data_IF_014229727882
#
_entry.id   IF_014229727882
#
_cell.length_a   1.000
_cell.length_b   1.000
_cell.length_c   1.000
_cell.angle_alpha   90.00
_cell.angle_beta   90.00
_cell.angle_gamma   90.00
#
_symmetry.space_group_name_H-M   'P 1'
#
loop_
_entity.id
_entity.type
_entity.pdbx_description
1 polymer ?
#
# COMPACT_ATOMS: atom_id res chain seq x y z
N UNK A 1 -17.05 12.65 16.95
CA UNK A 1 -16.35 11.29 17.09
C UNK A 1 -15.91 10.07 16.06
N UNK A 2 -14.77 10.90 15.65
CA UNK A 2 -14.86 9.73 14.50
C UNK A 2 -14.29 8.38 14.96
N UNK A 3 -14.46 7.40 14.53
CA UNK A 3 -13.70 5.71 14.95
C UNK A 3 -13.21 6.11 13.47
N UNK A 4 -11.71 6.26 13.84
CA UNK A 4 -10.91 5.79 12.82
C UNK A 4 -10.89 4.17 12.96
N UNK A 5 -12.11 3.44 12.40
CA UNK A 5 -11.59 1.83 12.22
C UNK A 5 -10.63 2.25 11.65
N UNK A 6 -9.52 1.11 12.19
CA UNK A 6 -8.11 0.64 11.78
C UNK A 6 -9.00 -0.74 10.95
N UNK A 7 -9.42 -0.91 9.51
CA UNK A 7 -9.65 -1.55 8.91
C UNK A 7 -8.61 -2.72 8.69
N UNK A 8 -8.52 -3.75 9.17
CA UNK A 8 -7.80 -4.95 9.20
C UNK A 8 -7.58 -5.22 7.18
N UNK A 9 -6.81 -4.15 6.92
CA UNK A 9 -6.13 -4.22 5.47
C UNK A 9 -4.55 -4.09 5.59
N UNK A 10 -4.21 -5.43 5.81
CA UNK A 10 -2.44 -5.65 5.91
C UNK A 10 -1.90 -5.39 4.64
N UNK A 11 -2.12 -4.31 4.07
CA UNK A 11 -1.74 -4.13 2.41
C UNK A 11 -1.62 -2.68 2.48
N UNK A 12 -1.21 -1.71 3.32
CA UNK A 12 -1.20 0.07 3.04
C UNK A 12 0.22 0.13 3.32
N UNK A 13 1.50 -0.68 4.23
CA UNK A 13 2.51 -0.18 4.26
C UNK A 13 3.53 -1.18 3.57
N UNK A 14 3.53 -2.10 2.98
CA UNK A 14 4.25 -3.24 2.33
C UNK A 14 4.60 -2.59 0.90
N UNK A 15 5.83 -2.79 0.47
CA UNK A 15 6.47 -2.41 -0.41
C UNK A 15 6.40 -3.92 -1.50
N UNK A 16 5.02 -3.38 -2.65
CA UNK A 16 5.07 -4.22 -3.59
C UNK A 16 6.18 -4.14 -5.13
N UNK A 17 5.88 -5.45 -5.26
CA UNK A 17 6.55 -5.69 -6.75
C UNK A 17 5.13 -5.46 -7.74
N UNK A 18 5.56 -4.39 -8.90
CA UNK A 18 4.88 -3.73 -9.63
C UNK A 18 5.08 -5.50 -10.94
N UNK A 19 3.71 -5.27 -11.13
CA UNK A 19 3.82 -6.92 -12.65
C UNK A 19 3.35 -6.13 -13.39
N UNK A 20 2.15 -5.68 -13.53
CA UNK A 20 1.73 -4.59 -14.52
C UNK A 20 1.69 -3.11 -14.91
N UNK A 21 1.81 -2.64 -15.86
CA UNK A 21 1.60 -1.21 -15.96
C UNK A 21 0.93 -0.59 -17.28
N UNK A 22 -0.09 0.20 -17.45
CA UNK A 22 -1.09 0.90 -18.56
C UNK A 22 -0.42 2.67 -18.34
N UNK A 23 -0.19 2.64 -19.39
CA UNK A 23 0.62 4.14 -19.81
C UNK A 23 -1.00 4.72 -20.34
N UNK A 24 -1.57 4.02 -20.52
CA UNK A 24 -3.29 4.62 -21.86
C UNK A 24 -4.15 4.98 -20.32
N UNK A 25 -4.20 4.31 -19.84
CA UNK A 25 -5.22 3.77 -18.28
C UNK A 25 -4.53 4.67 -17.24
N UNK A 26 -3.27 4.88 -16.86
CA UNK A 26 -2.64 4.71 -16.19
C UNK A 26 -2.93 4.43 -15.00
N UNK A 27 -3.28 2.82 -14.94
CA UNK A 27 -3.37 1.84 -13.77
C UNK A 27 -2.27 0.92 -14.03
N UNK A 28 -1.33 0.67 -12.86
CA UNK A 28 -0.61 0.01 -12.45
C UNK A 28 -1.82 -1.10 -11.70
N UNK A 29 -0.73 -3.03 -11.84
CA UNK A 29 -0.96 -4.03 -11.46
C UNK A 29 -0.03 -4.51 -10.44
N UNK A 30 -1.03 -4.64 -9.07
CA UNK A 30 0.14 -5.32 -8.06
C UNK A 30 -0.28 -6.71 -7.87
N UNK A 31 0.29 -8.31 -8.05
CA UNK A 31 -0.20 -9.11 -7.38
C UNK A 31 0.52 -9.74 -6.45
N UNK A 32 -0.10 -10.45 -5.35
CA UNK A 32 0.50 -10.80 -4.17
C UNK A 32 -0.60 -12.06 -4.31
N UNK A 33 0.20 -13.12 -3.85
CA UNK A 33 -0.75 -14.61 -3.64
C UNK A 33 -2.23 -14.72 -4.70
N UNK A 34 -2.00 -14.84 -5.59
CA UNK A 34 -3.62 -14.96 -6.47
C UNK A 34 -4.19 -13.59 -6.26
N UNK A 35 -4.12 -12.54 -5.55
CA UNK A 35 -4.65 -10.97 -5.87
C UNK A 35 -4.45 -10.31 -6.30
N UNK A 36 -4.99 -10.35 -6.86
CA UNK A 36 -4.85 -8.66 -7.73
C UNK A 36 -5.26 -7.29 -7.36
N UNK A 37 -4.32 -6.28 -7.20
CA UNK A 37 -4.67 -5.10 -6.61
C UNK A 37 -4.49 -3.95 -7.76
N UNK A 38 -5.61 -3.38 -8.27
CA UNK A 38 -5.81 -2.42 -9.24
C UNK A 38 -5.37 -1.01 -8.30
N UNK A 39 -4.35 0.12 -9.29
CA UNK A 39 -3.71 1.24 -8.49
C UNK A 39 -3.73 2.44 -9.34
N UNK A 40 -4.73 3.56 -9.36
CA UNK A 40 -4.79 4.60 -10.46
C UNK A 40 -3.50 5.56 -10.33
N UNK A 41 -2.78 5.42 -10.78
CA UNK A 41 -1.88 7.08 -10.85
C UNK A 41 -1.73 8.00 -11.33
N UNK A 42 -2.89 8.02 -11.84
CA UNK A 42 -3.12 9.54 -12.85
C UNK A 42 -2.89 10.86 -12.13
N UNK A 43 -2.21 10.40 -10.70
CA UNK A 43 -1.90 11.83 -10.23
C UNK A 43 -0.52 12.03 -9.80
N UNK A 44 0.54 10.85 -10.07
CA UNK A 44 1.61 10.86 -10.14
C UNK A 44 2.23 11.27 -10.89
N UNK A 45 3.06 12.89 -10.92
CA UNK A 45 3.81 13.29 -12.12
C UNK A 45 4.93 13.29 -12.15
N UNK A 46 5.71 12.47 -11.50
CA UNK A 46 7.30 12.07 -11.45
C UNK A 46 7.97 10.89 -11.41
N UNK A 47 6.86 9.75 -11.26
CA UNK A 47 7.38 8.26 -11.36
C UNK A 47 7.47 7.53 -12.56
N UNK A 48 8.94 7.19 -13.17
CA UNK A 48 8.50 6.04 -14.13
C UNK A 48 8.33 4.39 -13.24
N UNK A 49 7.44 3.77 -13.84
CA UNK A 49 7.49 2.56 -13.55
C UNK A 49 8.06 1.97 -13.98
N UNK A 50 8.74 0.83 -13.65
CA UNK A 50 9.76 -0.84 -14.41
C UNK A 50 9.22 -1.74 -13.57
N UNK A 51 8.24 -2.79 -14.40
CA UNK A 51 7.91 -3.98 -13.88
C UNK A 51 9.01 -4.52 -13.26
N UNK A 52 8.59 -5.63 -12.39
CA UNK A 52 9.81 -6.16 -11.48
C UNK A 52 10.14 -5.49 -10.45
N UNK A 53 10.42 -3.81 -9.96
CA UNK A 53 10.91 -3.22 -9.10
C UNK A 53 9.41 -3.05 -8.13
N UNK A 54 9.57 -2.80 -6.86
CA UNK A 54 9.20 -2.87 -5.63
C UNK A 54 8.65 -0.94 -5.79
N UNK A 55 7.53 -1.16 -5.38
CA UNK A 55 7.29 0.31 -5.22
C UNK A 55 6.09 0.90 -3.90
N UNK A 56 6.19 1.59 -3.11
CA UNK A 56 5.48 2.17 -2.45
C UNK A 56 4.42 2.98 -2.67
N UNK A 57 3.26 3.00 -2.27
CA UNK A 57 1.68 3.80 -3.00
C UNK A 57 1.33 4.17 -1.45
N UNK A 58 0.96 5.60 -1.91
CA UNK A 58 0.07 5.98 -0.36
C UNK A 58 -0.86 6.88 -1.03
N UNK A 59 -2.24 6.48 -0.80
CA UNK A 59 -3.54 6.75 -1.37
C UNK A 59 -4.83 6.55 -0.53
N UNK A 60 -5.64 6.79 -1.39
CA UNK A 60 -6.89 6.63 -1.01
C UNK A 60 -7.44 5.17 -1.50
N UNK A 61 -8.28 4.10 -0.78
CA UNK A 61 -8.77 3.49 -0.96
C UNK A 61 -10.16 3.48 -1.32
N UNK A 62 -10.50 3.23 -2.83
CA UNK A 62 -11.74 3.10 -3.79
C UNK A 62 -12.42 1.92 -3.76
N UNK A 63 -13.78 1.56 -3.53
CA UNK A 63 -14.27 0.43 -2.89
C UNK A 63 -15.02 0.97 -4.22
N UNK A 64 -15.46 -0.10 -4.99
CA UNK A 64 -16.43 -0.02 -6.18
C UNK A 64 -17.87 -1.42 -5.81
N UNK A 65 -18.31 -0.57 -6.83
CA UNK A 65 -19.38 -1.85 -6.86
C UNK A 65 -19.05 -3.24 -7.50
N UNK A 66 -19.45 -4.50 -6.90
CA UNK A 66 -18.68 -5.73 -6.94
C UNK A 66 -17.56 -6.20 -6.42
N UNK A 67 -17.59 -5.69 -5.23
CA UNK A 67 -16.36 -6.23 -4.91
C UNK A 67 -14.67 -6.18 -5.40
N UNK A 68 -15.10 -4.61 -6.22
CA UNK A 68 -13.44 -4.27 -6.73
C UNK A 68 -13.10 -3.86 -5.87
N UNK A 69 -11.85 -3.18 -5.50
CA UNK A 69 -10.96 -2.00 -4.81
C UNK A 69 -9.77 -1.44 -5.89
N UNK A 70 -9.62 -0.03 -5.72
CA UNK A 70 -9.19 0.90 -6.72
C UNK A 70 -8.22 1.26 -5.52
N UNK A 71 -6.91 1.83 -5.59
CA UNK A 71 -6.46 2.80 -4.64
C UNK A 71 -5.78 3.65 -5.55
N UNK A 72 -6.77 4.72 -5.20
CA UNK A 72 -6.25 6.53 -5.67
C UNK A 72 -5.04 6.66 -5.34
N UNK A 73 -3.96 7.07 -5.51
CA UNK A 73 -2.53 7.43 -5.55
C UNK A 73 -2.02 8.67 -5.23
N UNK A 74 -1.99 9.17 -4.37
CA UNK A 74 -1.44 10.78 -4.67
C UNK A 74 0.12 10.49 -4.01
N UNK A 75 0.98 9.71 -3.60
CA UNK A 75 2.31 9.58 -3.63
C UNK A 75 2.85 8.23 -3.69
N UNK A 76 3.92 8.00 -4.65
CA UNK A 76 4.40 6.80 -5.19
C UNK A 76 5.73 6.93 -4.63
N UNK A 77 6.91 5.44 -4.57
CA UNK A 77 8.34 5.94 -4.76
C UNK A 77 8.74 4.68 -5.08
N UNK A 78 9.63 4.37 -5.85
CA UNK A 78 10.60 3.24 -5.98
C UNK A 78 11.21 2.85 -5.03
N UNK A 79 11.21 1.53 -4.21
CA UNK A 79 12.03 1.09 -3.12
C UNK A 79 13.20 0.02 -3.67
N UNK A 80 13.01 0.02 -4.98
CA UNK A 80 14.55 -0.78 -5.21
C UNK A 80 15.47 -0.28 -4.41
N UNK A 81 16.22 -1.88 -3.13
CA UNK A 81 17.63 -1.27 -2.57
C UNK A 81 17.28 -1.44 -0.94
N UNK A 82 15.62 -1.29 -0.83
CA UNK A 82 15.10 -1.53 0.73
C UNK A 82 15.37 -2.73 0.94
N UNK A 83 15.78 -3.20 2.40
CA UNK A 83 15.81 -4.10 3.27
C UNK A 83 14.31 -4.72 3.45
N UNK A 84 13.77 -5.81 2.92
CA UNK A 84 12.66 -6.25 2.97
C UNK A 84 12.24 -6.80 4.66
N UNK A 85 13.18 -7.51 4.35
CA UNK A 85 13.41 -8.16 5.81
C UNK A 85 13.41 -7.04 6.47
N UNK A 86 14.45 -5.98 7.20
CA UNK A 86 14.47 -4.98 7.97
C UNK A 86 13.15 -4.27 8.15
N UNK A 87 12.71 -3.92 6.73
CA UNK A 87 11.42 -3.13 6.54
C UNK A 87 10.55 -4.18 7.26
N UNK A 88 10.03 -5.25 7.31
CA UNK A 88 8.40 -5.93 7.80
C UNK A 88 8.78 -5.94 9.25
N UNK A 89 10.04 -6.52 10.21
CA UNK A 89 10.54 -6.37 11.29
C UNK A 89 10.05 -5.22 11.98
N UNK A 90 10.87 -3.75 11.22
CA UNK A 90 10.26 -2.80 11.88
C UNK A 90 8.98 -2.03 12.08
N UNK A 91 7.85 -2.64 11.05
CA UNK A 91 6.42 -2.89 10.96
C UNK A 91 6.05 -3.43 12.32
N UNK A 92 6.32 -4.31 12.56
CA UNK A 92 5.77 -5.31 13.42
C UNK A 92 5.84 -4.58 15.02
N UNK A 93 7.28 -4.14 15.56
CA UNK A 93 7.62 -3.80 16.27
C UNK A 93 7.00 -2.52 16.32
N UNK A 94 6.15 -1.71 15.58
CA UNK A 94 5.99 -0.46 15.46
C UNK A 94 4.72 -0.70 16.06
N UNK A 95 4.02 -1.59 15.19
CA UNK A 95 2.15 -2.20 15.37
C UNK A 95 2.16 -2.70 16.85
N UNK A 96 3.49 -3.36 17.80
CA UNK A 96 3.58 -3.72 18.54
C UNK A 96 3.12 -3.12 19.84
N UNK A 97 4.14 -1.90 19.60
CA UNK A 97 4.55 -0.69 20.44
C UNK A 97 2.83 0.32 20.37
N UNK A 98 2.60 0.88 19.49
CA UNK A 98 1.19 1.20 19.47
C UNK A 98 0.05 0.50 19.75
N UNK A 99 -0.51 -0.87 19.79
CA UNK A 99 -1.24 -1.58 20.87
C UNK A 99 -0.68 -1.36 22.17
N UNK A 100 0.40 -1.49 22.49
CA UNK A 100 1.03 -1.47 24.16
C UNK A 100 0.49 0.04 24.78
N UNK A 101 0.73 1.01 23.61
CA UNK A 101 0.30 1.95 23.99
C UNK A 101 -1.45 2.72 24.03
N UNK A 102 -1.61 2.40 23.50
CA UNK A 102 -3.23 1.80 23.05
C UNK A 102 -3.69 0.72 24.90
N UNK A 103 -3.24 0.36 24.68
CA UNK A 103 -3.48 -0.74 25.75
C UNK A 103 -4.00 0.29 27.43
N UNK A 104 -1.95 0.60 27.71
CA UNK A 104 -1.94 1.65 28.88
C UNK A 104 -2.86 2.86 28.90
N UNK A 105 -3.29 3.58 27.96
CA UNK A 105 -4.45 4.17 28.05
C UNK A 105 -5.73 4.34 28.33
N UNK A 106 -6.20 2.47 27.85
CA UNK A 106 -7.62 2.88 28.34
C UNK A 106 -7.45 2.10 29.71
N UNK A 107 -6.27 2.10 30.96
CA UNK A 107 -6.28 1.77 31.81
C UNK A 107 -6.10 3.04 32.55
#
# INVERSE_FOLDING_TARGET
>A
MEMLTTCRAGIQDEPLMLQEYSVDTAIAVITEDDVSFKIDTQHLRDLTFRIGSYYQFIGELLILPGDSAILQVRVGRNVDGLDINLYHRSLELRRQFEVELMNSRVT
#
